data_IF_700559273510
#
_entry.id   IF_700559273510
#
_cell.length_a   1.000
_cell.length_b   1.000
_cell.length_c   1.000
_cell.angle_alpha   90.00
_cell.angle_beta   90.00
_cell.angle_gamma   90.00
#
_symmetry.space_group_name_H-M   'P 1'
#
loop_
_entity.id
_entity.type
_entity.pdbx_description
1 polymer ?
#
# COMPACT_ATOMS: atom_id res chain seq x y z
N UNK A 1 54.62 -28.09 -67.29
CA UNK A 1 53.70 -27.79 -66.60
C UNK A 1 52.44 -28.78 -66.11
N UNK A 2 51.97 -28.05 -64.90
CA UNK A 2 51.05 -28.97 -64.30
C UNK A 2 49.86 -27.78 -63.89
N UNK A 3 48.73 -27.86 -64.46
CA UNK A 3 47.89 -26.70 -64.43
C UNK A 3 47.19 -26.50 -62.45
N UNK A 4 47.38 -25.68 -61.91
CA UNK A 4 46.89 -25.70 -60.74
C UNK A 4 45.05 -26.18 -60.49
N UNK A 5 44.88 -26.86 -59.43
CA UNK A 5 44.08 -27.95 -59.37
C UNK A 5 42.87 -26.38 -58.68
N UNK A 6 41.78 -26.31 -59.82
CA UNK A 6 40.37 -25.69 -58.98
C UNK A 6 40.13 -26.20 -57.25
N UNK A 7 40.34 -24.76 -56.83
CA UNK A 7 40.11 -25.03 -55.44
C UNK A 7 38.34 -24.98 -55.23
N UNK A 8 38.17 -25.49 -54.85
CA UNK A 8 35.92 -25.33 -54.59
C UNK A 8 35.96 -24.22 -53.94
N UNK A 9 35.50 -23.54 -55.13
CA UNK A 9 34.99 -21.78 -54.46
C UNK A 9 33.64 -22.05 -54.05
N UNK A 10 33.77 -22.22 -52.02
CA UNK A 10 32.18 -22.18 -51.69
C UNK A 10 31.59 -21.34 -51.88
N UNK A 11 31.02 -21.37 -52.72
CA UNK A 11 29.90 -19.87 -52.81
C UNK A 11 28.61 -20.36 -52.33
N UNK A 12 28.45 -19.65 -51.42
CA UNK A 12 27.07 -20.24 -50.94
C UNK A 12 25.89 -19.63 -51.91
N UNK A 13 25.08 -20.98 -52.02
CA UNK A 13 23.90 -20.54 -53.45
C UNK A 13 23.05 -19.10 -53.01
N UNK A 14 22.58 -18.22 -53.99
CA UNK A 14 21.30 -17.63 -53.71
C UNK A 14 20.20 -17.94 -52.89
N UNK A 15 20.05 -19.13 -53.17
CA UNK A 15 18.54 -19.97 -52.19
C UNK A 15 18.90 -20.49 -50.52
N UNK A 16 20.22 -20.68 -50.77
CA UNK A 16 20.28 -20.69 -48.95
C UNK A 16 20.63 -19.51 -48.66
N UNK A 17 20.96 -18.53 -49.15
CA UNK A 17 20.96 -17.32 -48.22
C UNK A 17 20.10 -16.79 -48.18
N UNK A 18 18.63 -16.79 -49.15
CA UNK A 18 17.36 -16.49 -48.61
C UNK A 18 17.12 -17.01 -48.16
N UNK A 19 16.91 -18.26 -47.78
CA UNK A 19 16.28 -18.79 -46.37
C UNK A 19 17.05 -18.52 -45.41
N UNK A 20 18.08 -18.64 -44.97
CA UNK A 20 18.87 -17.93 -43.92
C UNK A 20 18.64 -16.89 -43.54
N UNK A 21 17.86 -15.16 -45.06
CA UNK A 21 17.73 -14.44 -44.51
C UNK A 21 16.14 -14.83 -44.02
N UNK A 22 15.34 -15.79 -44.58
CA UNK A 22 13.75 -15.39 -43.85
C UNK A 22 13.90 -16.33 -42.48
N UNK A 23 14.94 -17.09 -42.07
CA UNK A 23 14.95 -17.96 -41.16
C UNK A 23 15.27 -16.98 -39.91
N UNK A 24 16.28 -15.81 -39.63
CA UNK A 24 16.58 -14.71 -38.99
C UNK A 24 15.33 -13.84 -38.84
N UNK A 25 14.69 -13.58 -39.83
CA UNK A 25 13.40 -13.14 -39.73
C UNK A 25 12.66 -13.41 -38.55
N UNK A 26 12.21 -14.57 -39.17
CA UNK A 26 11.39 -15.52 -38.53
C UNK A 26 11.64 -15.61 -37.05
N UNK A 27 12.96 -16.01 -36.66
CA UNK A 27 13.28 -16.01 -35.49
C UNK A 27 12.84 -14.52 -34.80
N UNK A 28 13.64 -13.59 -35.63
CA UNK A 28 13.24 -12.53 -34.38
C UNK A 28 12.03 -11.94 -34.70
N UNK A 29 11.31 -12.56 -35.45
CA UNK A 29 9.54 -11.74 -35.67
C UNK A 29 8.84 -12.47 -34.32
N UNK A 30 9.22 -14.00 -34.07
CA UNK A 30 8.61 -15.21 -33.10
C UNK A 30 9.58 -13.98 -31.80
N UNK A 31 11.03 -14.01 -31.62
CA UNK A 31 11.18 -13.93 -30.37
C UNK A 31 10.70 -12.40 -29.68
N UNK A 32 10.57 -11.41 -30.80
CA UNK A 32 9.61 -10.02 -30.40
C UNK A 32 8.33 -10.27 -29.83
N UNK A 33 7.56 -11.04 -30.63
CA UNK A 33 5.97 -11.87 -30.10
C UNK A 33 6.23 -12.40 -29.14
N UNK A 34 6.74 -13.38 -29.05
CA UNK A 34 7.03 -14.17 -27.40
C UNK A 34 7.21 -13.09 -26.28
N UNK A 35 8.35 -11.85 -26.41
CA UNK A 35 9.06 -11.14 -25.32
C UNK A 35 7.50 -10.33 -25.31
N UNK A 36 6.73 -9.72 -26.48
CA UNK A 36 6.02 -8.90 -26.15
C UNK A 36 4.78 -9.29 -25.11
N UNK A 37 4.19 -10.89 -25.39
CA UNK A 37 3.57 -11.34 -25.27
C UNK A 37 3.97 -11.71 -23.53
N UNK A 38 4.92 -11.78 -23.31
CA UNK A 38 5.71 -12.37 -22.02
C UNK A 38 5.17 -11.03 -20.86
N UNK A 39 5.93 -9.25 -21.66
CA UNK A 39 5.34 -8.32 -21.18
C UNK A 39 4.13 -7.79 -20.95
N UNK A 40 3.52 -8.18 -21.47
CA UNK A 40 2.23 -7.74 -22.20
C UNK A 40 1.20 -8.53 -20.71
N UNK A 41 1.57 -9.86 -20.36
CA UNK A 41 1.21 -10.69 -19.07
C UNK A 41 1.55 -9.92 -17.90
N UNK A 42 2.49 -8.74 -17.88
CA UNK A 42 3.05 -8.63 -16.63
C UNK A 42 3.22 -7.20 -16.59
N UNK A 43 2.11 -6.39 -17.67
CA UNK A 43 1.71 -5.29 -17.52
C UNK A 43 0.23 -4.68 -16.05
N UNK A 44 0.62 -4.98 -15.41
CA UNK A 44 -0.76 -4.67 -14.45
C UNK A 44 -0.78 -3.09 -14.27
N UNK A 45 -1.94 -2.45 -14.44
CA UNK A 45 -2.26 -0.93 -14.61
C UNK A 45 -1.83 -0.76 -13.46
N UNK A 46 -0.53 0.15 -13.16
CA UNK A 46 0.02 0.77 -11.82
C UNK A 46 -0.59 2.03 -12.11
N UNK A 47 -1.27 2.76 -10.78
CA UNK A 47 -1.09 4.24 -10.99
C UNK A 47 -0.87 4.62 -9.64
N UNK A 48 -0.11 6.06 -9.22
CA UNK A 48 0.42 6.49 -8.55
C UNK A 48 -0.79 7.22 -8.23
N UNK A 49 -1.38 7.42 -7.06
CA UNK A 49 -2.13 8.38 -6.34
C UNK A 49 -1.29 9.36 -5.49
N UNK A 50 -1.68 10.54 -5.32
CA UNK A 50 -1.43 12.09 -4.77
C UNK A 50 -2.36 12.93 -4.43
N UNK A 51 -2.18 14.12 -3.71
CA UNK A 51 -2.91 15.18 -3.61
C UNK A 51 -2.94 15.88 -4.89
N UNK A 52 -4.40 16.14 -4.76
CA UNK A 52 -4.60 17.40 -5.84
C UNK A 52 -3.99 18.36 -6.48
N UNK A 53 -2.67 18.48 -6.70
CA UNK A 53 -1.41 19.45 -6.51
C UNK A 53 -2.36 20.44 -7.42
N UNK A 54 -3.10 20.01 -8.89
CA UNK A 54 -3.06 21.25 -9.75
C UNK A 54 -4.04 22.09 -8.92
N UNK A 55 -4.98 21.39 -8.63
CA UNK A 55 -6.11 22.22 -7.69
C UNK A 55 -5.39 23.84 -6.87
N UNK A 56 -4.81 22.64 -6.01
CA UNK A 56 -4.13 23.76 -4.81
C UNK A 56 -3.38 24.22 -5.56
N UNK A 57 -2.32 24.29 -6.49
CA UNK A 57 -1.83 25.57 -6.97
C UNK A 57 -2.48 26.55 -7.65
N UNK A 58 -4.33 25.99 -8.23
CA UNK A 58 -4.60 26.99 -8.53
C UNK A 58 -5.57 27.81 -7.74
N UNK A 59 -5.87 26.74 -6.23
CA UNK A 59 -6.49 28.02 -5.18
C UNK A 59 -4.56 29.05 -4.94
N UNK A 60 -3.76 28.36 -4.70
CA UNK A 60 -2.69 29.23 -4.03
C UNK A 60 -2.36 30.29 -5.44
N UNK A 61 -2.34 30.12 -6.47
CA UNK A 61 -2.23 31.17 -7.62
C UNK A 61 -3.19 32.46 -8.11
N UNK A 62 -4.48 31.64 -7.41
CA UNK A 62 -5.82 32.43 -7.69
C UNK A 62 -6.06 32.07 -9.09
N UNK A 63 -5.94 31.65 -9.67
CA UNK A 63 -6.57 31.28 -10.91
C UNK A 63 -7.56 30.53 -11.11
N UNK A 64 -8.28 30.09 -10.30
CA UNK A 64 -9.56 29.48 -10.08
C UNK A 64 -10.50 30.36 -11.02
N UNK A 65 -11.22 29.97 -11.93
CA UNK A 65 -12.20 30.61 -12.71
C UNK A 65 -13.57 30.06 -11.76
N UNK A 66 -14.64 31.07 -11.24
CA UNK A 66 -15.07 30.94 -10.51
C UNK A 66 -16.37 32.01 -11.43
N UNK A 67 -17.62 30.84 -11.82
CA UNK A 67 -18.92 31.86 -12.02
C UNK A 67 -19.09 32.94 -11.59
N UNK A 68 -19.41 33.77 -12.38
CA UNK A 68 -20.35 35.29 -12.02
C UNK A 68 -21.44 34.91 -11.17
N UNK A 69 -21.76 34.20 -11.15
CA UNK A 69 -23.00 33.68 -10.37
C UNK A 69 -22.87 32.86 -9.07
N UNK A 70 -21.76 32.73 -8.67
CA UNK A 70 -21.49 31.74 -7.39
C UNK A 70 -21.39 32.60 -5.94
N UNK A 71 -22.35 32.56 -5.14
CA UNK A 71 -22.37 32.98 -3.88
C UNK A 71 -21.04 33.52 -3.30
N UNK A 72 -20.55 34.60 -3.20
CA UNK A 72 -19.73 35.54 -3.01
C UNK A 72 -19.04 35.38 -1.52
N UNK A 73 -20.09 34.43 -0.54
CA UNK A 73 -19.59 34.53 0.65
C UNK A 73 -20.64 33.66 1.57
N UNK A 74 -20.50 32.74 2.00
CA UNK A 74 -20.66 32.00 3.41
C UNK A 74 -20.30 32.04 4.60
N UNK A 75 -21.34 32.84 5.64
CA UNK A 75 -21.00 33.41 6.77
C UNK A 75 -21.13 31.59 8.03
N UNK A 76 -19.92 31.33 8.52
CA UNK A 76 -20.81 30.38 9.34
C UNK A 76 -19.90 30.53 10.62
N UNK A 77 -20.12 29.88 12.02
CA UNK A 77 -19.65 29.95 12.94
C UNK A 77 -18.32 29.55 12.89
N UNK A 78 -18.02 28.28 12.53
CA UNK A 78 -16.47 27.71 12.70
C UNK A 78 -16.16 26.97 11.10
N UNK A 79 -15.42 27.32 10.69
CA UNK A 79 -14.77 27.12 9.45
C UNK A 79 -13.46 25.88 9.77
N UNK A 80 -14.42 24.94 9.09
CA UNK A 80 -12.62 23.37 9.37
C UNK A 80 -12.25 22.98 7.62
N UNK A 81 -11.10 24.13 7.30
CA UNK A 81 -10.49 23.32 6.18
C UNK A 81 -9.33 22.07 6.43
N UNK A 82 -9.64 21.10 6.08
CA UNK A 82 -9.32 19.61 5.27
C UNK A 82 -10.24 18.75 6.04
N UNK A 83 -10.68 17.62 5.60
CA UNK A 83 -11.54 16.27 5.63
C UNK A 83 -10.12 15.45 6.16
N UNK A 84 -9.23 15.55 6.22
CA UNK A 84 -8.56 13.92 7.26
C UNK A 84 -8.69 13.68 8.64
N UNK A 85 -8.68 13.50 9.17
CA UNK A 85 -8.83 12.54 10.55
C UNK A 85 -8.64 13.75 11.48
N UNK A 86 -7.85 14.94 11.50
CA UNK A 86 -7.86 15.95 12.13
C UNK A 86 -9.21 16.42 12.43
N UNK A 87 -9.61 17.08 11.43
CA UNK A 87 -10.53 17.99 10.79
C UNK A 87 -12.30 17.42 10.70
N UNK A 88 -12.24 16.12 10.48
CA UNK A 88 -13.17 15.13 10.84
C UNK A 88 -13.26 14.87 12.52
N UNK A 89 -12.54 14.74 13.36
CA UNK A 89 -12.67 14.69 14.73
C UNK A 89 -12.95 16.12 15.48
N UNK A 90 -12.63 17.30 14.71
CA UNK A 90 -13.01 18.15 15.04
C UNK A 90 -14.56 18.51 14.78
N UNK A 91 -15.00 18.38 13.62
CA UNK A 91 -16.38 18.34 13.31
C UNK A 91 -17.08 16.86 14.30
N UNK A 92 -16.47 16.51 14.43
CA UNK A 92 -17.69 14.75 15.76
C UNK A 92 -17.65 15.60 16.92
N UNK A 93 -16.70 16.17 17.14
CA UNK A 93 -16.40 17.02 18.69
C UNK A 93 -17.37 18.02 18.36
N UNK A 94 -17.39 19.17 17.92
CA UNK A 94 -18.08 20.47 17.68
C UNK A 94 -19.77 19.43 17.68
N UNK A 95 -20.23 18.52 16.78
CA UNK A 95 -21.24 17.24 16.84
C UNK A 95 -22.15 17.53 18.01
N UNK A 96 -20.95 16.49 18.78
CA UNK A 96 -20.93 15.99 19.93
C UNK A 96 -21.81 16.94 20.75
N UNK A 97 -21.17 18.51 20.85
CA UNK A 97 -21.21 19.40 21.70
C UNK A 97 -22.54 20.28 21.58
N UNK A 98 -23.14 20.08 20.74
CA UNK A 98 -24.35 20.46 19.63
C UNK A 98 -24.19 21.61 19.55
N UNK A 99 -23.12 21.58 18.62
CA UNK A 99 -22.53 22.64 17.73
C UNK A 99 -22.83 22.87 16.75
N UNK A 100 -23.90 22.76 15.88
CA UNK A 100 -24.19 22.43 14.48
C UNK A 100 -23.85 23.41 13.47
N UNK A 101 -23.30 25.09 14.14
CA UNK A 101 -23.00 26.03 12.63
C UNK A 101 -21.34 25.94 12.33
N UNK A 102 -21.12 24.94 11.86
CA UNK A 102 -19.96 24.42 11.36
C UNK A 102 -19.71 23.73 9.40
N UNK A 103 -18.82 24.17 8.84
CA UNK A 103 -18.63 24.12 7.75
C UNK A 103 -17.50 23.21 7.75
N UNK A 104 -17.23 22.13 7.10
CA UNK A 104 -16.36 21.56 6.68
C UNK A 104 -15.72 21.15 5.36
N UNK A 105 -14.79 21.73 4.43
CA UNK A 105 -14.38 21.87 3.51
C UNK A 105 -13.13 20.88 3.08
N UNK A 106 -13.28 20.01 1.86
CA UNK A 106 -12.26 18.69 1.73
C UNK A 106 -11.88 19.69 0.50
N UNK A 107 -10.26 19.20 -0.21
CA UNK A 107 -10.28 19.81 -1.10
C UNK A 107 -10.41 18.42 -2.17
N UNK A 108 -9.80 17.53 -1.51
CA UNK A 108 -10.05 16.26 -2.63
C UNK A 108 -11.85 15.29 -2.65
N UNK A 109 -11.43 14.55 -3.55
CA UNK A 109 -12.99 14.32 -3.77
C UNK A 109 -13.51 13.04 -2.55
N UNK A 110 -13.01 12.95 -1.51
CA UNK A 110 -13.37 11.97 -0.58
C UNK A 110 -12.53 12.38 0.80
N UNK A 111 -13.19 12.46 2.07
CA UNK A 111 -12.21 12.99 3.19
C UNK A 111 -11.23 11.76 3.36
N UNK A 112 -10.49 11.66 4.64
CA UNK A 112 -9.54 10.62 5.55
C UNK A 112 -8.55 11.14 5.53
N UNK A 113 -8.21 11.92 4.15
CA UNK A 113 -6.80 12.77 4.18
C UNK A 113 -5.35 11.24 3.73
N UNK A 114 -4.49 11.25 4.76
CA UNK A 114 -3.64 9.78 5.11
C UNK A 114 -3.90 8.65 5.29
N UNK A 115 -5.13 8.89 5.63
CA UNK A 115 -6.02 7.46 6.47
C UNK A 115 -7.41 7.30 5.27
N UNK A 116 -7.14 7.74 4.03
CA UNK A 116 -7.95 7.05 2.91
C UNK A 116 -7.89 5.70 2.67
N UNK A 117 -9.21 4.90 1.88
CA UNK A 117 -9.38 3.70 1.59
C UNK A 117 -10.31 3.85 0.17
N UNK A 118 -10.13 2.69 -0.55
CA UNK A 118 -10.67 2.43 -1.65
C UNK A 118 -11.57 1.08 -1.35
N UNK A 119 -12.19 0.92 -2.79
CA UNK A 119 -12.83 -0.71 -2.95
C UNK A 119 -12.82 -0.88 -4.23
N UNK A 120 -13.33 -2.39 -4.23
CA UNK A 120 -13.25 -2.90 -5.75
C UNK A 120 -14.60 -3.77 -5.39
N UNK A 121 -14.35 -4.51 -6.60
CA UNK A 121 -15.89 -5.48 -6.62
C UNK A 121 -15.74 -6.87 -5.86
N UNK A 122 -14.10 -6.67 -4.67
CA UNK A 122 -14.20 -8.01 -3.87
C UNK A 122 -14.17 -7.71 -2.77
N UNK A 123 -13.58 -6.64 -2.35
CA UNK A 123 -13.03 -5.93 -1.16
C UNK A 123 -13.20 -4.70 -1.04
N UNK A 124 -13.13 -3.91 0.30
CA UNK A 124 -12.28 -2.64 0.37
C UNK A 124 -11.14 -2.55 0.71
N UNK A 125 -10.13 -1.64 0.69
CA UNK A 125 -9.07 -2.18 0.71
C UNK A 125 -8.09 -0.34 1.41
N UNK A 126 -7.07 -0.73 1.91
CA UNK A 126 -6.89 0.75 2.48
C UNK A 126 -5.50 1.55 1.30
N UNK A 127 -5.65 2.81 1.46
CA UNK A 127 -4.65 2.87 0.75
C UNK A 127 -3.61 4.11 1.35
N UNK A 128 -3.93 3.94 2.75
CA UNK A 128 -2.57 5.00 3.49
C UNK A 128 -2.61 4.15 4.95
N UNK A 129 -2.92 4.77 6.22
CA UNK A 129 -2.69 4.94 7.31
C UNK A 129 -4.19 4.06 7.53
N UNK A 130 -3.63 2.74 7.98
CA UNK A 130 -5.02 1.32 8.18
C UNK A 130 -5.05 1.40 9.57
N UNK A 131 -3.96 0.83 10.50
CA UNK A 131 -4.40 0.18 11.75
C UNK A 131 -3.60 1.42 12.58
N UNK A 132 -3.87 1.01 13.77
CA UNK A 132 -3.38 1.87 14.99
C UNK A 132 -2.93 1.12 16.05
N UNK A 133 -2.45 1.02 17.11
CA UNK A 133 -2.61 0.45 18.18
C UNK A 133 -4.21 0.27 18.94
N UNK A 134 -3.78 -0.68 19.72
CA UNK A 134 -5.28 -0.92 20.62
C UNK A 134 -5.20 0.80 21.77
N UNK A 135 -6.29 1.09 21.98
CA UNK A 135 -6.58 2.37 22.40
C UNK A 135 -5.87 2.04 23.91
N UNK A 136 -5.45 2.53 24.89
CA UNK A 136 -4.68 2.55 26.28
C UNK A 136 -6.19 3.21 26.87
N UNK A 137 -6.05 3.09 28.00
CA UNK A 137 -7.11 3.75 29.21
C UNK A 137 -6.77 5.36 29.35
N UNK A 138 -5.76 5.90 28.93
CA UNK A 138 -5.04 7.15 28.77
C UNK A 138 -5.94 7.59 27.23
N UNK A 139 -6.07 7.05 26.52
CA UNK A 139 -6.99 7.36 25.22
C UNK A 139 -7.98 7.77 25.11
N UNK A 140 -8.50 8.54 25.99
CA UNK A 140 -10.16 8.98 26.18
C UNK A 140 -11.14 9.18 25.08
N UNK A 141 -10.14 10.28 24.24
CA UNK A 141 -11.50 10.95 23.25
C UNK A 141 -11.04 9.97 22.33
N UNK A 142 -10.00 8.69 22.02
CA UNK A 142 -10.56 8.16 20.45
C UNK A 142 -10.98 6.46 21.15
N UNK A 143 -11.17 6.59 22.76
CA UNK A 143 -11.76 5.32 23.63
C UNK A 143 -13.71 5.73 23.00
N UNK A 144 -13.84 7.10 23.15
CA UNK A 144 -14.59 7.34 23.13
C UNK A 144 -15.49 7.30 22.07
N UNK A 145 -14.78 7.83 20.65
CA UNK A 145 -15.31 7.46 19.08
C UNK A 145 -15.17 6.23 19.01
N UNK A 146 -14.51 5.52 19.55
CA UNK A 146 -14.47 3.66 18.95
C UNK A 146 -15.94 2.97 19.60
N UNK A 147 -16.12 3.46 21.13
CA UNK A 147 -17.63 2.99 21.41
C UNK A 147 -18.85 3.54 20.88
N UNK A 148 -19.01 5.02 19.99
CA UNK A 148 -19.72 5.43 19.36
C UNK A 148 -19.87 4.90 17.69
N UNK A 149 -18.76 4.52 17.58
CA UNK A 149 -18.49 3.68 16.14
C UNK A 149 -18.79 2.06 16.55
N UNK A 150 -18.72 2.01 17.46
CA UNK A 150 -19.31 0.23 17.99
C UNK A 150 -17.77 -0.73 17.70
N UNK A 151 -16.51 -0.14 17.95
CA UNK A 151 -15.29 -0.79 17.74
C UNK A 151 -14.81 -1.10 19.34
N UNK A 152 -15.26 -0.10 20.14
CA UNK A 152 -15.38 -0.70 21.31
C UNK A 152 -16.56 -0.96 21.72
N UNK A 153 -16.73 -2.72 22.27
CA UNK A 153 -18.10 -3.19 22.58
C UNK A 153 -18.57 -2.62 23.83
N UNK A 154 -17.45 -2.99 24.94
CA UNK A 154 -17.64 -2.85 26.64
C UNK A 154 -16.45 -2.31 27.04
N UNK A 155 -16.88 -1.54 28.21
CA UNK A 155 -15.58 -1.35 29.16
C UNK A 155 -15.67 -2.15 30.11
N UNK A 156 -14.76 -2.50 31.31
CA UNK A 156 -15.41 -3.46 32.27
C UNK A 156 -14.97 -2.19 33.26
N UNK A 157 -15.12 -2.76 35.09
CA UNK A 157 -14.95 -1.80 35.96
C UNK A 157 -13.39 -1.60 36.15
N UNK A 158 -12.59 -2.55 34.71
CA UNK A 158 -11.20 -1.93 35.47
C UNK A 158 -10.32 -1.53 34.37
N UNK A 159 -11.55 -0.60 33.77
CA UNK A 159 -11.10 0.05 32.20
C UNK A 159 -10.65 -0.96 31.00
N UNK A 160 -10.98 -2.12 31.33
CA UNK A 160 -10.08 -3.03 30.39
C UNK A 160 -11.41 -3.04 29.12
N UNK A 161 -11.21 -2.22 27.69
CA UNK A 161 -12.07 -2.58 26.51
C UNK A 161 -11.58 -3.82 26.00
N UNK A 162 -13.55 -3.99 26.07
CA UNK A 162 -13.35 -5.35 24.74
C UNK A 162 -13.74 -4.76 23.42
N UNK A 163 -12.98 -5.00 22.47
CA UNK A 163 -12.71 -4.85 20.74
C UNK A 163 -14.02 -5.83 20.25
N UNK A 164 -14.75 -4.98 19.25
CA UNK A 164 -14.95 -5.70 17.78
C UNK A 164 -14.26 -6.50 17.07
N UNK A 165 -13.91 -8.14 17.21
CA UNK A 165 -12.99 -9.06 16.38
C UNK A 165 -13.09 -8.28 15.13
N UNK A 166 -13.78 -8.36 14.52
CA UNK A 166 -13.74 -7.87 13.30
C UNK A 166 -13.36 -6.56 12.77
N UNK A 167 -12.72 -5.47 13.35
CA UNK A 167 -12.02 -4.71 13.52
C UNK A 167 -10.22 -4.92 14.10
N UNK A 168 -9.88 -5.77 14.33
CA UNK A 168 -9.04 -6.00 14.82
C UNK A 168 -8.34 -6.73 13.65
N UNK A 169 -7.08 -6.37 13.54
CA UNK A 169 -5.65 -7.05 12.92
C UNK A 169 -5.27 -8.40 13.61
N UNK A 170 -5.11 -9.38 12.40
CA UNK A 170 -4.83 -10.63 12.95
C UNK A 170 -3.49 -10.22 13.39
N UNK A 171 -2.66 -10.84 14.75
CA UNK A 171 -1.86 -10.84 14.81
C UNK A 171 -0.75 -11.56 13.26
N UNK A 172 0.25 -10.67 12.64
CA UNK A 172 0.97 -10.85 11.98
C UNK A 172 1.61 -12.02 11.98
N UNK A 173 1.08 -12.95 11.16
CA UNK A 173 1.89 -14.44 11.22
C UNK A 173 3.59 -14.25 10.90
N UNK A 174 4.37 -14.48 11.59
CA UNK A 174 5.99 -13.48 11.06
C UNK A 174 6.42 -15.14 10.91
N UNK A 175 7.10 -15.32 9.85
CA UNK A 175 7.55 -15.97 8.88
C UNK A 175 8.74 -15.85 8.28
N UNK A 176 9.55 -16.70 8.46
CA UNK A 176 11.40 -16.40 7.95
C UNK A 176 11.69 -17.32 6.82
N UNK A 177 11.74 -16.68 5.67
CA UNK A 177 11.76 -18.05 4.63
C UNK A 177 13.74 -17.93 4.46
N UNK A 178 13.98 -19.41 4.44
CA UNK A 178 15.51 -19.72 4.66
C UNK A 178 15.04 -21.03 3.75
N UNK A 179 16.40 -21.34 3.54
CA UNK A 179 16.55 -22.55 2.97
C UNK A 179 15.77 -22.94 2.13
N UNK A 180 15.64 -22.41 1.11
CA UNK A 180 14.12 -22.79 0.23
C UNK A 180 12.90 -22.78 0.77
N UNK A 181 13.02 -22.74 1.77
CA UNK A 181 11.28 -23.06 2.30
C UNK A 181 10.86 -21.75 3.64
N UNK A 182 9.52 -21.73 3.90
CA UNK A 182 9.05 -20.27 4.53
C UNK A 182 9.12 -21.70 6.37
N UNK A 183 9.55 -20.84 7.53
CA UNK A 183 9.46 -21.30 8.75
C UNK A 183 8.58 -20.39 9.81
N UNK A 184 8.13 -20.90 10.80
CA UNK A 184 7.21 -19.91 11.39
C UNK A 184 7.84 -19.57 12.61
N UNK A 185 7.69 -17.79 12.65
CA UNK A 185 8.58 -16.97 13.80
C UNK A 185 9.81 -16.31 12.67
N UNK A 186 10.09 -15.50 13.74
CA UNK A 186 11.77 -14.84 12.86
C UNK A 186 12.82 -15.04 12.91
N UNK A 187 13.23 -16.63 13.78
CA UNK A 187 13.90 -17.06 14.58
C UNK A 187 14.37 -18.32 14.21
N UNK A 188 15.31 -18.18 13.07
CA UNK A 188 15.66 -19.76 12.32
C UNK A 188 15.40 -20.85 13.37
N UNK A 189 15.35 -21.84 13.00
CA UNK A 189 15.08 -23.09 13.48
C UNK A 189 15.78 -24.55 12.79
N UNK A 190 15.53 -23.98 11.62
CA UNK A 190 16.39 -24.81 10.90
C UNK A 190 18.07 -24.80 10.36
N UNK A 191 18.91 -25.51 9.99
CA UNK A 191 20.20 -25.28 9.52
C UNK A 191 21.03 -24.77 10.72
N UNK A 192 20.60 -24.62 11.92
CA UNK A 192 21.77 -24.04 12.79
C UNK A 192 22.52 -24.82 13.63
N UNK A 193 23.80 -24.83 13.92
CA UNK A 193 24.73 -25.87 14.17
C UNK A 193 24.47 -25.29 15.86
N UNK A 194 24.44 -26.65 16.65
CA UNK A 194 24.61 -26.88 17.94
C UNK A 194 24.38 -25.69 18.98
N UNK A 195 25.92 -24.74 18.86
CA UNK A 195 25.96 -23.61 19.24
C UNK A 195 25.22 -22.64 19.16
N UNK A 196 25.36 -22.69 18.20
CA UNK A 196 24.12 -21.71 17.57
C UNK A 196 22.81 -21.31 17.84
N UNK A 197 22.31 -22.80 18.14
CA UNK A 197 20.95 -22.85 18.69
C UNK A 197 20.82 -22.83 20.35
N UNK A 198 22.12 -23.18 20.82
CA UNK A 198 22.44 -22.74 22.64
C UNK A 198 22.39 -21.59 22.85
N UNK A 199 22.81 -20.75 21.97
CA UNK A 199 23.30 -19.44 22.00
C UNK A 199 21.72 -18.44 21.82
N UNK A 200 20.89 -18.96 21.08
CA UNK A 200 19.71 -18.49 20.73
C UNK A 200 18.78 -18.53 22.37
N UNK A 201 18.79 -19.66 22.66
CA UNK A 201 17.78 -20.13 23.78
C UNK A 201 18.56 -19.75 24.84
N UNK A 202 19.67 -19.48 24.99
CA UNK A 202 20.62 -18.15 26.25
C UNK A 202 20.03 -16.93 26.01
N UNK A 203 20.31 -16.44 24.69
CA UNK A 203 19.47 -15.19 24.68
C UNK A 203 18.24 -15.22 25.21
N UNK A 204 17.60 -15.41 24.75
CA UNK A 204 16.02 -15.53 24.82
C UNK A 204 15.65 -15.58 26.44
N UNK A 205 16.35 -16.86 26.93
CA UNK A 205 16.06 -16.80 28.40
C UNK A 205 16.36 -15.70 29.19
N UNK A 206 17.56 -14.80 28.94
CA UNK A 206 18.23 -13.70 29.39
C UNK A 206 16.93 -12.50 29.45
N UNK A 207 16.25 -12.38 27.93
CA UNK A 207 15.51 -11.39 27.38
C UNK A 207 14.07 -11.52 28.45
N UNK A 208 13.66 -12.74 28.57
CA UNK A 208 12.39 -13.44 29.56
C UNK A 208 13.26 -12.71 31.13
N UNK A 209 13.84 -13.13 31.22
CA UNK A 209 14.26 -12.51 33.05
C UNK A 209 14.67 -11.19 33.32
N UNK A 210 14.72 -10.60 31.83
CA UNK A 210 14.78 -9.07 31.86
C UNK A 210 12.77 -8.61 31.83
N UNK A 211 11.84 -9.39 31.47
CA UNK A 211 10.76 -8.83 30.88
C UNK A 211 9.98 -9.03 32.45
N UNK A 212 10.30 -9.79 33.24
CA UNK A 212 9.59 -10.59 34.31
C UNK A 212 10.43 -9.81 35.39
N UNK A 213 10.87 -8.71 35.56
CA UNK A 213 11.80 -7.82 36.47
C UNK A 213 10.70 -6.80 36.54
#
# INVERSE_FOLDING_TARGET
>A
MPKPSDSDDNKISRSAFLKALLGLTMAGVTGKFLYDRYNTLARMPVRLLGPSMDFGHMVRDGSLKLDSNTPVSKKVKVLIIGGGIAGLSAGWWLKREGVEDFMLLELEAKPGGNSSSGENKVSAYPRGAHYIPLANAESTYVRMLFQELGIIESIDAGGMATYNDLYLCHDPEERLFKDGSFQEGLVPNRGLRPEEKAEIERFFKVIIDYRNK
#
